data_IF_063212640693
#
_entry.id   IF_063212640693
#
_cell.length_a   1.000
_cell.length_b   1.000
_cell.length_c   1.000
_cell.angle_alpha   90.00
_cell.angle_beta   90.00
_cell.angle_gamma   90.00
#
_symmetry.space_group_name_H-M   'P 1'
#
loop_
_entity.id
_entity.type
_entity.pdbx_description
1 polymer ?
#
# COMPACT_ATOMS: atom_id res chain seq x y z
N UNK A 1 -2.98 -11.05 5.31
CA UNK A 1 -3.32 -9.74 4.90
C UNK A 1 -1.38 -9.25 4.46
N UNK A 2 -0.86 -9.30 5.52
CA UNK A 2 0.25 -8.74 5.74
C UNK A 2 1.50 -8.37 4.87
N UNK A 3 1.53 -10.21 4.96
CA UNK A 3 2.13 -11.02 4.52
C UNK A 3 2.52 -10.95 2.92
N UNK A 4 1.26 -10.74 2.52
CA UNK A 4 1.29 -10.57 0.95
C UNK A 4 1.27 -9.42 0.15
N UNK A 5 1.00 -8.39 1.10
CA UNK A 5 1.24 -6.75 0.74
C UNK A 5 2.33 -6.27 1.05
N UNK A 6 3.71 -6.81 1.59
CA UNK A 6 4.76 -6.24 2.36
C UNK A 6 5.43 -5.94 1.15
N UNK A 7 5.43 -6.81 -0.49
CA UNK A 7 6.20 -6.86 -0.79
C UNK A 7 6.17 -6.27 -1.96
N UNK A 8 4.99 -5.11 -2.18
CA UNK A 8 4.90 -3.76 -3.08
C UNK A 8 5.57 -2.63 -2.14
N UNK A 9 5.41 -3.13 -0.89
CA UNK A 9 6.64 -1.76 -0.45
C UNK A 9 7.95 -1.51 -0.40
N UNK A 10 8.54 -3.44 -0.19
CA UNK A 10 10.08 -3.81 -0.65
C UNK A 10 10.46 -3.44 -1.80
N UNK A 11 9.39 -3.53 -2.73
CA UNK A 11 10.42 -3.21 -4.14
C UNK A 11 10.32 -1.98 -4.69
N UNK A 12 9.19 -1.37 -3.56
CA UNK A 12 9.45 0.32 -4.07
C UNK A 12 10.35 1.01 -3.18
N UNK A 13 10.77 0.47 -2.28
CA UNK A 13 11.77 0.98 -1.12
C UNK A 13 13.21 0.71 -1.99
N UNK A 14 13.25 -0.67 -2.65
CA UNK A 14 14.41 -1.04 -2.83
C UNK A 14 14.55 -0.43 -4.29
N UNK A 15 13.62 0.03 -5.40
CA UNK A 15 13.49 1.10 -6.39
C UNK A 15 14.05 2.02 -5.60
N UNK A 16 13.21 3.03 -5.00
CA UNK A 16 13.87 3.75 -3.94
C UNK A 16 15.62 4.30 -4.14
N UNK A 17 15.84 3.37 -3.39
CA UNK A 17 17.73 3.19 -3.04
C UNK A 17 18.24 2.92 -4.22
N UNK A 18 17.71 2.35 -4.76
CA UNK A 18 18.54 2.24 -6.31
C UNK A 18 18.81 3.30 -7.24
N UNK A 19 17.51 4.00 -7.13
CA UNK A 19 17.83 5.38 -7.63
C UNK A 19 18.22 6.33 -7.07
N UNK A 20 18.95 6.24 -6.14
CA UNK A 20 19.20 7.46 -5.20
C UNK A 20 20.50 8.01 -5.98
N UNK A 21 20.59 8.90 -6.60
CA UNK A 21 22.25 9.70 -7.05
C UNK A 21 23.41 9.66 -6.35
N UNK A 22 24.28 8.72 -6.78
CA UNK A 22 25.57 9.05 -6.22
C UNK A 22 26.29 10.04 -5.63
N UNK A 23 25.76 11.13 -6.26
CA UNK A 23 26.56 12.49 -6.14
C UNK A 23 26.28 12.58 -4.39
N UNK A 24 25.13 12.36 -4.18
CA UNK A 24 24.52 12.68 -2.46
C UNK A 24 25.44 11.50 -1.39
N UNK A 25 25.83 10.17 -2.15
CA UNK A 25 26.75 9.43 -1.30
C UNK A 25 28.35 10.35 -1.05
N UNK A 26 28.64 10.88 -2.63
CA UNK A 26 29.85 11.38 -2.49
C UNK A 26 29.85 12.98 -1.83
N UNK A 27 28.79 13.62 -1.70
CA UNK A 27 28.98 14.51 -0.97
C UNK A 27 29.10 14.36 0.34
N UNK A 28 27.98 13.40 1.18
CA UNK A 28 28.16 12.94 2.37
C UNK A 28 29.54 12.48 3.02
N UNK A 29 30.09 11.75 1.87
CA UNK A 29 31.49 11.40 2.41
C UNK A 29 32.69 12.62 2.44
N UNK A 30 32.46 13.65 1.27
CA UNK A 30 32.64 14.90 1.26
C UNK A 30 33.04 15.68 2.63
N UNK A 31 31.76 15.37 3.41
CA UNK A 31 31.39 16.32 4.11
C UNK A 31 31.35 15.69 5.75
N UNK A 32 32.08 13.89 5.76
CA UNK A 32 32.50 13.44 6.69
C UNK A 32 30.97 13.08 7.54
N UNK A 33 29.82 13.09 7.20
CA UNK A 33 28.59 12.88 7.67
C UNK A 33 28.48 11.02 8.16
N UNK A 34 28.28 11.11 9.74
CA UNK A 34 28.28 9.63 10.11
C UNK A 34 27.18 8.68 9.72
N UNK A 35 27.43 7.62 9.13
CA UNK A 35 26.44 6.94 8.61
C UNK A 35 25.16 6.75 9.25
N UNK A 36 24.84 6.70 10.36
CA UNK A 36 23.15 6.86 10.97
C UNK A 36 22.68 8.25 10.84
N UNK A 37 23.50 9.51 10.66
CA UNK A 37 22.86 10.96 9.99
C UNK A 37 22.68 10.64 8.54
N UNK A 38 23.51 9.68 7.72
CA UNK A 38 23.70 9.65 6.15
C UNK A 38 22.06 9.00 6.52
N UNK A 39 21.55 7.86 6.96
CA UNK A 39 20.46 7.07 6.95
C UNK A 39 18.89 7.79 6.99
N UNK A 40 19.75 8.60 8.41
CA UNK A 40 18.25 9.39 9.02
C UNK A 40 17.79 10.58 8.30
N UNK A 41 19.20 11.44 7.80
CA UNK A 41 18.86 12.82 7.45
C UNK A 41 18.63 12.98 5.60
N UNK A 42 19.18 11.81 5.18
CA UNK A 42 19.27 11.68 3.49
C UNK A 42 18.67 10.75 2.73
N UNK A 43 18.87 9.37 3.66
CA UNK A 43 18.42 8.60 2.82
C UNK A 43 16.92 8.29 2.96
N UNK A 44 16.69 8.37 4.52
CA UNK A 44 15.31 8.18 4.49
C UNK A 44 14.34 9.12 4.11
N UNK A 45 14.67 10.38 4.56
CA UNK A 45 13.61 11.01 2.91
C UNK A 45 13.55 10.97 1.77
N UNK A 46 14.68 11.09 1.37
CA UNK A 46 14.74 10.13 0.04
C UNK A 46 14.04 9.42 -0.72
N UNK A 47 13.99 8.10 0.58
CA UNK A 47 13.07 7.04 0.05
C UNK A 47 11.90 6.98 0.17
N UNK A 48 11.58 8.27 1.25
CA UNK A 48 9.77 8.23 1.46
C UNK A 48 8.94 8.50 0.05
N UNK A 49 8.98 8.99 -0.50
CA UNK A 49 8.27 9.22 -1.27
C UNK A 49 8.06 7.69 -2.21
N UNK A 50 9.00 6.56 -2.30
CA UNK A 50 8.89 5.46 -2.85
C UNK A 50 7.79 4.63 -1.83
N UNK A 51 8.37 4.80 -0.50
CA UNK A 51 7.69 4.05 0.88
C UNK A 51 6.39 4.14 0.19
N UNK A 52 6.32 5.50 0.44
CA UNK A 52 4.89 6.23 0.30
C UNK A 52 3.72 5.67 -0.69
N UNK A 53 4.77 5.65 -2.04
CA UNK A 53 3.32 4.69 -3.46
C UNK A 53 3.78 3.29 -3.19
N UNK A 54 4.77 2.78 -2.59
CA UNK A 54 4.68 1.27 -1.98
C UNK A 54 3.48 1.14 -1.24
N UNK A 55 3.71 1.59 -0.28
CA UNK A 55 2.29 1.50 0.87
C UNK A 55 0.78 2.25 -0.02
N UNK A 56 0.44 2.84 -1.01
CA UNK A 56 -0.80 2.72 -1.81
C UNK A 56 -1.32 1.85 -2.55
N UNK A 57 0.02 1.03 -3.34
CA UNK A 57 0.40 0.25 -3.71
C UNK A 57 -0.30 -1.14 -2.89
N UNK A 58 0.46 -1.29 -1.86
CA UNK A 58 0.10 -2.41 -0.89
C UNK A 58 -1.83 -2.35 -0.60
N UNK A 59 -2.31 -0.97 -0.01
CA UNK A 59 -3.01 -0.85 0.28
C UNK A 59 -4.27 -1.44 -0.99
N UNK A 60 -4.13 -1.08 -2.13
CA UNK A 60 -4.91 -1.57 -3.19
C UNK A 60 -5.04 -3.12 -3.47
N UNK A 61 -3.69 -3.53 -3.27
CA UNK A 61 -4.02 -5.44 -2.87
C UNK A 61 -4.10 -5.96 -1.35
N UNK A 62 -4.07 -5.29 -0.51
CA UNK A 62 -5.04 -5.48 0.73
C UNK A 62 -6.18 -5.33 0.10
N UNK A 63 -7.15 -4.84 -0.60
CA UNK A 63 -8.43 -4.99 -0.31
C UNK A 63 -8.97 -5.93 -1.00
N UNK A 64 -8.19 -6.49 -2.25
CA UNK A 64 -8.68 -7.64 -2.75
C UNK A 64 -8.17 -8.84 -1.73
N UNK A 65 -7.13 -8.94 -1.25
CA UNK A 65 -6.79 -9.76 -0.56
C UNK A 65 -8.21 -10.04 0.73
N UNK A 66 -8.81 -9.20 1.32
CA UNK A 66 -9.89 -8.88 1.71
C UNK A 66 -10.86 -9.83 1.54
N UNK A 67 -11.55 -9.36 0.19
CA UNK A 67 -12.71 -10.42 -0.15
C UNK A 67 -12.04 -11.86 -0.27
N UNK A 68 -11.03 -12.03 -0.67
CA UNK A 68 -10.80 -13.70 -0.70
C UNK A 68 -10.22 -13.85 1.32
N UNK A 69 -9.76 -13.90 1.93
CA UNK A 69 -9.60 -14.07 3.20
C UNK A 69 -10.71 -13.84 4.15
N UNK A 70 -12.03 -13.25 3.73
CA UNK A 70 -13.08 -13.47 4.14
C UNK A 70 -14.08 -14.44 4.25
N UNK A 71 -14.01 -15.18 3.08
CA UNK A 71 -14.44 -16.24 2.48
C UNK A 71 -13.79 -17.35 1.95
N UNK A 72 -13.59 -18.41 3.01
CA UNK A 72 -12.35 -19.48 3.32
C UNK A 72 -12.88 -20.42 2.93
N UNK A 73 -12.88 -21.28 1.93
CA UNK A 73 -13.54 -22.51 1.92
C UNK A 73 -12.42 -23.57 2.44
N UNK A 74 -12.62 -24.41 3.21
CA UNK A 74 -11.42 -25.96 3.20
C UNK A 74 -12.18 -27.61 3.23
N UNK A 75 -12.39 -27.82 2.50
CA UNK A 75 -12.83 -28.80 1.82
C UNK A 75 -14.82 -28.63 1.96
N UNK A 76 -15.21 -29.63 2.98
CA UNK A 76 -16.91 -29.27 3.29
C UNK A 76 -16.83 -27.87 4.30
N UNK A 77 -15.53 -27.32 5.03
CA UNK A 77 -15.83 -26.22 5.86
C UNK A 77 -15.79 -24.93 5.20
N UNK A 78 -17.25 -23.97 5.24
CA UNK A 78 -16.92 -22.42 4.91
C UNK A 78 -16.63 -21.96 6.04
N UNK A 79 -15.75 -21.35 6.16
CA UNK A 79 -15.60 -20.03 7.01
C UNK A 79 -15.30 -18.83 6.70
N UNK A 80 -16.51 -18.04 7.07
CA UNK A 80 -16.97 -16.86 7.10
C UNK A 80 -16.63 -15.86 8.01
N UNK A 81 -15.62 -14.93 7.54
CA UNK A 81 -15.41 -13.89 8.59
C UNK A 81 -16.48 -12.74 8.52
N UNK A 82 -17.11 -11.91 9.40
CA UNK A 82 -17.98 -10.83 8.88
C UNK A 82 -17.29 -9.25 8.25
N UNK A 83 -17.35 -9.44 6.98
CA UNK A 83 -17.08 -8.25 5.90
C UNK A 83 -17.75 -8.05 4.99
N UNK A 84 -17.23 -6.78 4.17
CA UNK A 84 -17.97 -6.91 2.74
C UNK A 84 -17.18 -8.12 1.93
N UNK A 85 -16.38 -8.48 1.76
CA UNK A 85 -16.18 -9.48 1.12
C UNK A 85 -16.90 -10.72 1.04
N UNK A 86 -16.57 -11.14 2.71
CA UNK A 86 -17.87 -12.35 2.47
C UNK A 86 -19.21 -12.04 2.59
N UNK A 87 -20.27 -10.81 2.40
CA UNK A 87 -20.97 -10.87 1.96
C UNK A 87 -21.24 -10.12 0.14
N UNK A 88 -20.34 -10.63 -0.54
CA UNK A 88 -20.02 -10.34 -1.59
C UNK A 88 -19.83 -11.88 -1.91
N UNK A 89 -19.55 -12.62 -1.50
CA UNK A 89 -18.96 -13.79 -1.56
C UNK A 89 -20.37 -14.65 -1.33
N UNK A 90 -21.35 -14.54 -0.94
CA UNK A 90 -22.44 -14.72 0.03
C UNK A 90 -23.73 -14.55 -1.19
N UNK A 91 -23.91 -13.79 -1.65
CA UNK A 91 -24.46 -13.33 -2.74
C UNK A 91 -24.16 -13.67 -4.18
N UNK A 92 -22.69 -14.12 -4.25
CA UNK A 92 -22.14 -14.46 -5.80
C UNK A 92 -22.63 -16.15 -5.63
N UNK A 93 -22.80 -16.60 -4.39
CA UNK A 93 -23.32 -17.90 -4.00
C UNK A 93 -24.84 -18.24 -4.26
N UNK A 94 -25.93 -17.30 -3.74
CA UNK A 94 -27.11 -17.04 -4.20
C UNK A 94 -27.28 -16.53 -5.69
N UNK A 95 -26.75 -16.06 -6.39
CA UNK A 95 -27.00 -15.67 -7.57
C UNK A 95 -27.47 -14.03 -7.67
N UNK A 96 -27.29 -13.86 -6.75
CA UNK A 96 -28.38 -12.13 -6.19
C UNK A 96 -27.19 -10.92 -7.54
N UNK A 97 -27.42 -11.25 -8.41
CA UNK A 97 -26.93 -10.16 -9.01
C UNK A 97 -26.89 -8.32 -8.75
N UNK A 98 -27.94 -8.02 -8.17
CA UNK A 98 -28.20 -6.71 -7.77
C UNK A 98 -27.56 -6.49 -6.57
N UNK A 99 -27.75 -7.51 -5.81
CA UNK A 99 -26.53 -7.11 -4.39
C UNK A 99 -25.30 -7.25 -4.27
N UNK A 100 -24.71 -7.90 -5.11
CA UNK A 100 -23.28 -8.17 -5.90
C UNK A 100 -23.23 -6.67 -6.14
N UNK A 101 -23.56 -6.38 -6.82
CA UNK A 101 -23.43 -4.68 -7.49
C UNK A 101 -23.43 -3.77 -6.49
N UNK A 102 -24.86 -3.97 -5.56
CA UNK A 102 -24.39 -3.15 -4.39
C UNK A 102 -23.50 -3.23 -3.85
N UNK A 103 -22.10 -4.38 -3.42
CA UNK A 103 -21.62 -4.70 -2.12
C UNK A 103 -20.20 -4.18 -3.16
N UNK A 104 -20.23 -4.55 -4.58
CA UNK A 104 -19.19 -3.53 -4.97
C UNK A 104 -18.86 -1.73 -5.33
N UNK A 105 -20.49 -1.68 -5.62
CA UNK A 105 -20.35 -0.02 -5.43
C UNK A 105 -20.33 0.27 -4.07
N UNK A 106 -20.71 -0.19 -2.77
CA UNK A 106 -19.56 0.02 -1.56
C UNK A 106 -18.33 0.00 -1.46
N UNK A 107 -17.92 -1.04 -1.82
CA UNK A 107 -16.56 -1.50 -1.70
C UNK A 107 -15.57 -0.26 -2.41
N UNK A 108 -16.17 -0.43 -3.53
CA UNK A 108 -15.20 1.30 -4.64
C UNK A 108 -15.37 2.37 -3.95
N UNK A 109 -16.64 2.73 -3.23
CA UNK A 109 -16.81 4.08 -2.58
C UNK A 109 -15.86 4.23 -1.41
N UNK A 110 -15.79 3.33 -0.89
CA UNK A 110 -15.09 3.06 0.91
C UNK A 110 -13.48 3.57 0.27
N UNK A 111 -13.06 2.07 -1.08
CA UNK A 111 -11.66 2.56 -1.69
C UNK A 111 -11.43 4.17 -2.15
N UNK A 112 -12.15 4.19 -2.95
CA UNK A 112 -12.13 5.81 -3.41
C UNK A 112 -11.84 6.58 -2.08
N UNK A 113 -12.95 7.01 -1.51
CA UNK A 113 -12.90 7.54 -0.45
C UNK A 113 -11.48 7.45 0.64
N UNK A 114 -11.11 6.15 1.09
CA UNK A 114 -9.81 6.08 1.63
C UNK A 114 -8.36 6.39 0.85
N UNK A 115 -8.55 6.41 -0.67
CA UNK A 115 -7.56 6.89 -1.09
C UNK A 115 -7.31 8.59 -1.70
N UNK A 116 -8.84 9.40 -1.73
CA UNK A 116 -8.87 10.84 -1.50
C UNK A 116 -8.58 11.32 -0.30
N UNK A 117 -9.52 10.79 0.96
CA UNK A 117 -9.28 11.18 2.50
C UNK A 117 -7.69 11.08 3.27
N UNK A 118 -6.83 10.03 2.82
CA UNK A 118 -5.84 9.92 3.40
C UNK A 118 -4.32 9.59 2.78
N UNK A 119 -4.26 8.80 1.29
CA UNK A 119 -3.82 8.90 0.20
C UNK A 119 -2.91 9.92 -0.12
N UNK A 120 -3.98 10.45 -0.81
CA UNK A 120 -3.81 11.65 -1.54
C UNK A 120 -3.22 12.66 -1.18
N UNK A 121 -3.46 13.28 0.63
CA UNK A 121 -2.48 14.22 1.31
C UNK A 121 -0.93 13.48 1.66
N UNK A 122 -1.19 12.38 2.03
CA UNK A 122 0.16 12.08 2.67
C UNK A 122 0.93 11.83 1.23
N UNK A 123 0.37 11.62 -0.06
CA UNK A 123 1.21 11.26 -1.10
C UNK A 123 1.74 13.09 -1.19
N UNK A 124 0.94 14.00 -0.93
CA UNK A 124 1.38 15.68 -1.39
C UNK A 124 2.37 15.92 -0.50
N UNK A 125 2.34 15.45 0.81
CA UNK A 125 2.89 15.63 2.09
C UNK A 125 3.88 15.29 1.58
N UNK A 126 4.42 14.00 1.23
CA UNK A 126 5.78 13.21 0.82
C UNK A 126 6.69 14.04 0.06
N UNK A 127 5.41 14.44 -1.64
CA UNK A 127 6.71 14.99 -2.56
C UNK A 127 7.32 16.55 -2.05
N UNK A 128 6.15 17.22 -1.48
CA UNK A 128 6.40 18.41 -1.36
C UNK A 128 7.77 18.46 -0.08
N UNK A 129 7.99 17.72 0.72
CA UNK A 129 8.91 17.58 1.83
C UNK A 129 10.43 17.22 1.27
N UNK A 130 10.16 16.44 0.45
CA UNK A 130 11.33 15.08 -0.62
C UNK A 130 11.69 15.61 -1.55
N UNK A 131 10.77 17.01 -2.29
CA UNK A 131 11.43 17.29 -3.35
C UNK A 131 12.57 17.99 -3.15
N UNK A 132 14.15 17.49 -4.29
CA UNK A 132 14.96 18.24 -4.04
C UNK A 132 14.67 18.62 -5.25
N UNK A 133 13.84 20.11 -5.35
CA UNK A 133 14.44 21.00 -6.37
C UNK A 133 15.87 21.47 -6.49
#
# INVERSE_FOLDING_TARGET
>A
MILGTQWYILFNVIAGASAFPSDFREAAASFRIPGWHWWRDVMLPGIFPYYVTGAITASGGAWNASIVSEAVSWGSTKLSGGGLGAYIAQMTEAGDYPRIALGIAVMSMLVVAMNRLLWRPLYAFAERRTRLD
#
